data_IF_061913201302
#
_entry.id   IF_061913201302
#
_cell.length_a   1.000
_cell.length_b   1.000
_cell.length_c   1.000
_cell.angle_alpha   90.00
_cell.angle_beta   90.00
_cell.angle_gamma   90.00
#
_symmetry.space_group_name_H-M   'P 1'
#
loop_
_entity.id
_entity.type
_entity.pdbx_description
1 polymer ?
#
# COMPACT_ATOMS: atom_id res chain seq x y z
N UNK A 1 2.37 22.55 -24.70
CA UNK A 1 2.98 21.44 -25.70
C UNK A 1 2.17 20.47 -25.02
N UNK A 2 1.61 19.88 -26.28
CA UNK A 2 0.43 18.79 -25.84
C UNK A 2 1.52 17.21 -25.91
N UNK A 3 1.16 16.59 -24.75
CA UNK A 3 1.77 15.45 -24.30
C UNK A 3 2.16 14.48 -25.97
N UNK A 4 1.57 14.31 -26.86
CA UNK A 4 1.61 13.94 -28.28
C UNK A 4 3.49 13.83 -29.03
N UNK A 5 4.24 14.57 -28.48
CA UNK A 5 5.85 14.65 -29.17
C UNK A 5 7.24 14.61 -27.93
N UNK A 6 6.49 14.58 -26.89
CA UNK A 6 7.39 14.14 -25.70
C UNK A 6 8.02 12.31 -25.98
N UNK A 7 9.91 12.69 -25.34
CA UNK A 7 10.04 11.17 -25.24
C UNK A 7 9.46 9.98 -24.30
N UNK A 8 8.60 10.54 -23.39
CA UNK A 8 7.47 9.88 -22.06
C UNK A 8 6.91 9.33 -23.33
N UNK A 9 5.76 10.17 -23.90
CA UNK A 9 4.59 9.69 -24.49
C UNK A 9 4.97 8.47 -25.08
N UNK A 10 5.92 8.26 -26.19
CA UNK A 10 6.53 7.48 -26.64
C UNK A 10 7.01 5.71 -25.86
N UNK A 11 7.19 6.52 -24.26
CA UNK A 11 7.77 5.00 -23.74
C UNK A 11 6.48 4.60 -23.18
N UNK A 12 5.24 5.55 -22.98
CA UNK A 12 4.03 4.61 -22.20
C UNK A 12 3.52 3.83 -23.47
N UNK A 13 3.22 4.19 -24.97
CA UNK A 13 2.75 3.77 -25.62
C UNK A 13 3.62 2.70 -25.98
N UNK A 14 4.89 2.35 -25.57
CA UNK A 14 5.54 1.29 -25.79
C UNK A 14 5.54 0.42 -24.33
N UNK A 15 5.19 0.75 -23.70
CA UNK A 15 5.12 -0.05 -22.63
C UNK A 15 4.08 -0.65 -22.21
N UNK A 16 3.27 0.19 -22.90
CA UNK A 16 1.66 -0.24 -23.32
C UNK A 16 1.50 -1.03 -24.32
N UNK A 17 2.36 -1.21 -25.19
CA UNK A 17 1.77 -2.32 -25.89
C UNK A 17 0.94 -3.85 -26.13
N UNK A 18 0.00 -4.64 -26.30
CA UNK A 18 -0.36 -5.57 -26.06
C UNK A 18 0.65 -6.79 -26.13
N UNK A 19 1.63 -6.45 -26.84
CA UNK A 19 3.19 -7.02 -26.56
C UNK A 19 3.65 -7.25 -25.26
N UNK A 20 3.97 -6.39 -24.35
CA UNK A 20 4.76 -6.00 -23.45
C UNK A 20 3.74 -6.59 -22.00
N UNK A 21 2.18 -6.80 -22.35
CA UNK A 21 1.18 -7.51 -21.36
C UNK A 21 2.09 -8.79 -20.32
N UNK A 22 3.24 -9.71 -20.78
CA UNK A 22 3.85 -10.26 -20.47
C UNK A 22 5.05 -9.62 -18.73
N UNK A 23 5.38 -8.62 -19.72
CA UNK A 23 6.23 -7.73 -18.54
C UNK A 23 5.60 -6.59 -17.64
N UNK A 24 4.89 -5.67 -18.83
CA UNK A 24 4.75 -4.67 -17.83
C UNK A 24 2.85 -5.06 -17.45
N UNK A 25 2.67 -4.68 -16.28
CA UNK A 25 1.36 -4.54 -15.70
C UNK A 25 0.62 -3.31 -16.25
N UNK A 26 1.54 -2.27 -15.37
CA UNK A 26 0.81 -0.31 -15.13
C UNK A 26 1.64 0.68 -15.41
N UNK A 27 1.99 1.29 -16.49
CA UNK A 27 3.30 2.47 -16.39
C UNK A 27 2.31 3.58 -15.37
N UNK A 28 2.84 4.18 -14.65
CA UNK A 28 2.15 5.74 -14.17
C UNK A 28 3.35 6.63 -14.30
N UNK A 29 2.37 7.82 -14.63
CA UNK A 29 3.16 8.87 -14.46
C UNK A 29 3.08 10.44 -14.30
N UNK A 30 3.25 10.95 -13.75
CA UNK A 30 3.28 12.55 -13.54
C UNK A 30 2.81 13.26 -14.86
N UNK A 31 1.87 14.01 -15.16
CA UNK A 31 1.22 14.99 -16.07
C UNK A 31 1.28 15.97 -16.09
N UNK A 32 0.45 17.11 -16.84
CA UNK A 32 0.60 18.59 -16.71
C UNK A 32 -0.51 18.81 -15.49
N UNK A 33 -1.27 18.16 -15.54
CA UNK A 33 -3.17 18.15 -14.77
C UNK A 33 -2.76 17.43 -13.92
N UNK A 34 -2.17 16.23 -13.20
CA UNK A 34 -2.10 15.95 -12.29
C UNK A 34 -1.23 14.05 -12.34
N UNK A 35 -1.78 13.27 -13.19
CA UNK A 35 -1.30 11.72 -12.50
C UNK A 35 -1.54 10.93 -14.05
N UNK A 36 -1.57 9.94 -14.36
CA UNK A 36 -1.97 8.83 -15.70
C UNK A 36 -1.28 7.69 -15.41
N UNK A 37 -2.24 6.58 -15.32
CA UNK A 37 -2.27 5.04 -14.94
C UNK A 37 -2.17 4.69 -15.91
N UNK A 38 -1.96 3.88 -17.06
CA UNK A 38 -2.02 3.21 -17.99
C UNK A 38 -1.47 1.80 -18.24
N UNK A 39 -2.29 0.83 -19.03
CA UNK A 39 -1.71 -0.66 -19.05
C UNK A 39 -2.29 -1.11 -20.95
N UNK A 40 -2.16 -2.02 -21.06
CA UNK A 40 -2.88 -2.14 -22.12
C UNK A 40 -4.01 -2.58 -22.54
N UNK A 41 -4.74 -2.32 -21.64
CA UNK A 41 -6.10 -2.21 -22.06
C UNK A 41 -7.25 -0.63 -21.64
N UNK A 42 -6.17 -0.38 -21.23
CA UNK A 42 -7.17 0.97 -20.75
C UNK A 42 -5.85 2.10 -20.12
N UNK A 43 -6.58 3.35 -19.75
CA UNK A 43 -5.91 4.32 -18.83
C UNK A 43 -7.03 5.24 -17.87
N UNK A 44 -6.61 5.68 -16.78
CA UNK A 44 -7.10 6.63 -16.42
C UNK A 44 -6.16 7.95 -15.79
N UNK A 45 -6.52 8.55 -16.52
CA UNK A 45 -6.13 10.34 -15.52
C UNK A 45 -6.83 10.57 -14.52
N UNK A 46 -6.10 11.56 -13.32
CA UNK A 46 -6.93 11.84 -12.13
C UNK A 46 -5.20 12.49 -11.61
N UNK A 47 -6.67 13.66 -10.31
CA UNK A 47 -5.49 14.53 -9.80
C UNK A 47 -6.25 14.28 -7.81
N UNK A 48 -5.27 14.90 -7.24
CA UNK A 48 -5.57 15.12 -6.09
C UNK A 48 -6.17 16.54 -6.00
N UNK A 49 -7.13 16.83 -5.75
CA UNK A 49 -7.62 17.83 -5.58
C UNK A 49 -7.31 18.71 -3.84
N UNK A 50 -7.40 20.10 -3.99
CA UNK A 50 -6.72 20.69 -2.94
C UNK A 50 -7.76 20.33 -1.15
N UNK A 51 -8.29 19.57 -1.10
CA UNK A 51 -8.76 18.74 -0.08
C UNK A 51 -8.31 16.96 0.67
N UNK A 52 -7.52 16.91 -0.43
CA UNK A 52 -6.94 15.73 -0.82
C UNK A 52 -7.91 14.64 -1.37
N UNK A 53 -9.24 15.19 -1.86
CA UNK A 53 -9.74 14.09 -2.45
C UNK A 53 -9.21 13.48 -3.80
N UNK A 54 -9.81 12.29 -4.57
CA UNK A 54 -8.78 12.37 -5.34
C UNK A 54 -10.50 12.25 -6.69
N UNK A 55 -9.72 13.16 -8.02
CA UNK A 55 -10.67 13.77 -8.47
C UNK A 55 -10.38 12.28 -10.14
N UNK A 56 -11.06 12.02 -10.52
CA UNK A 56 -10.93 11.43 -11.97
C UNK A 56 -10.81 12.40 -13.14
N UNK A 57 -10.11 12.33 -13.65
CA UNK A 57 -10.37 13.33 -15.23
C UNK A 57 -10.96 12.77 -16.51
N UNK A 58 -10.31 11.56 -16.73
CA UNK A 58 -10.32 10.88 -18.21
C UNK A 58 -10.52 9.22 -17.73
N UNK A 59 -10.83 8.30 -17.93
CA UNK A 59 -11.09 7.39 -18.46
C UNK A 59 -10.68 6.63 -20.06
N UNK A 60 -10.33 5.67 -19.76
CA UNK A 60 -10.65 4.61 -21.29
C UNK A 60 -9.93 3.46 -21.11
N UNK A 61 -10.68 2.28 -21.26
CA UNK A 61 -10.88 1.09 -21.62
C UNK A 61 -10.95 0.18 -19.85
N UNK A 62 -10.37 -0.90 -20.18
CA UNK A 62 -10.06 -1.45 -18.65
C UNK A 62 -8.94 -1.02 -18.10
N UNK A 63 -8.88 0.42 -17.42
CA UNK A 63 -7.94 0.77 -16.58
C UNK A 63 -7.25 -0.13 -15.61
N UNK A 64 -6.30 0.09 -14.81
CA UNK A 64 -5.54 -0.69 -14.48
C UNK A 64 -5.72 -0.34 -12.60
N UNK A 65 -6.18 0.99 -12.85
CA UNK A 65 -6.69 1.41 -11.05
C UNK A 65 -8.01 0.83 -10.75
N UNK A 66 -8.47 0.40 -11.53
CA UNK A 66 -10.17 0.70 -11.17
C UNK A 66 -11.36 0.18 -10.34
N UNK A 67 -10.15 -1.32 -9.75
CA UNK A 67 -10.41 -1.72 -8.50
C UNK A 67 -9.55 -1.40 -7.21
N UNK A 68 -10.22 -0.79 -6.59
CA UNK A 68 -9.76 -0.88 -5.28
C UNK A 68 -10.32 -1.45 -3.99
N UNK A 69 -10.87 -2.50 -4.41
CA UNK A 69 -11.44 -3.42 -3.07
C UNK A 69 -10.07 -3.92 -2.12
N UNK A 70 -10.55 -3.63 -0.86
CA UNK A 70 -9.20 -3.72 0.29
C UNK A 70 -9.19 -6.02 0.70
N UNK A 71 -10.46 -5.87 0.55
CA UNK A 71 -10.37 -7.73 0.56
C UNK A 71 -10.28 -8.93 -0.55
N UNK A 72 -9.87 -7.96 -1.80
CA UNK A 72 -9.83 -9.07 -2.66
C UNK A 72 -9.07 -10.35 -2.54
N UNK A 73 -9.16 -11.61 -2.85
CA UNK A 73 -8.19 -12.72 -2.30
C UNK A 73 -7.75 -12.58 -1.01
N UNK A 74 -8.05 -12.44 -0.25
CA UNK A 74 -8.54 -13.03 0.91
C UNK A 74 -8.44 -14.50 1.54
N UNK A 75 -7.36 -15.02 2.39
CA UNK A 75 -7.27 -16.41 2.87
C UNK A 75 -6.61 -17.14 1.13
N UNK A 76 -5.44 -18.15 1.30
CA UNK A 76 -4.51 -19.07 0.52
C UNK A 76 -5.69 -19.24 -0.72
N UNK A 77 -6.75 -19.88 -0.22
CA UNK A 77 -7.52 -20.59 -1.59
C UNK A 77 -7.87 -19.01 -2.54
N UNK A 78 -8.41 -17.85 -1.99
CA UNK A 78 -8.58 -17.38 -2.82
C UNK A 78 -7.52 -15.88 -3.36
N UNK A 79 -6.53 -16.25 -2.51
CA UNK A 79 -5.29 -15.33 -3.37
C UNK A 79 -4.68 -16.65 -4.16
N UNK A 80 -4.75 -17.53 -4.75
CA UNK A 80 -4.31 -18.50 -5.61
C UNK A 80 -5.31 -18.32 -6.66
N UNK A 81 -6.59 -18.30 -6.65
CA UNK A 81 -7.34 -17.81 -7.54
C UNK A 81 -7.75 -16.42 -8.33
N UNK A 82 -7.13 -15.97 -7.64
CA UNK A 82 -7.00 -14.42 -7.85
C UNK A 82 -5.24 -13.96 -8.61
N UNK A 83 -4.18 -15.14 -8.71
CA UNK A 83 -3.29 -14.81 -9.29
C UNK A 83 -3.08 -14.81 -10.68
N UNK A 84 -4.24 -15.53 -11.43
CA UNK A 84 -5.03 -15.54 -12.87
C UNK A 84 -5.95 -14.40 -13.60
N UNK A 85 -6.42 -13.66 -12.94
CA UNK A 85 -7.17 -12.27 -12.85
C UNK A 85 -6.39 -11.72 -14.01
N UNK A 86 -7.37 -10.49 -14.94
CA UNK A 86 -7.05 -9.96 -16.14
C UNK A 86 -6.11 -8.44 -15.44
N UNK A 87 -5.53 -7.46 -15.67
CA UNK A 87 -4.92 -6.28 -15.53
C UNK A 87 -6.39 -5.40 -15.34
N UNK A 88 -6.48 -4.28 -14.59
CA UNK A 88 -7.69 -4.07 -13.92
C UNK A 88 -8.87 -4.81 -13.02
N UNK A 89 -8.38 -5.88 -12.86
CA UNK A 89 -9.61 -6.62 -12.26
C UNK A 89 -8.62 -7.09 -11.24
N UNK A 90 -7.77 -7.64 -11.00
CA UNK A 90 -7.05 -7.31 -9.68
C UNK A 90 -7.10 -6.15 -8.97
N UNK A 91 -7.09 -6.46 -7.57
CA UNK A 91 -7.70 -5.28 -7.39
C UNK A 91 -5.94 -4.60 -6.61
N UNK A 92 -5.80 -3.16 -6.56
CA UNK A 92 -4.95 -2.13 -6.24
C UNK A 92 -5.32 -1.13 -5.36
N UNK A 93 -5.45 -1.83 -3.89
CA UNK A 93 -5.88 -1.06 -3.15
C UNK A 93 -5.27 0.34 -2.70
N UNK A 94 -5.63 1.33 -2.80
CA UNK A 94 -5.35 2.65 -2.23
C UNK A 94 -4.12 3.07 -3.76
N UNK A 95 -4.49 2.72 -4.42
CA UNK A 95 -3.48 3.22 -5.73
C UNK A 95 -3.55 4.15 -6.30
N UNK A 96 -4.34 5.47 -6.35
CA UNK A 96 -4.52 6.88 -6.60
C UNK A 96 -3.88 7.61 -5.30
N UNK A 97 -4.10 6.99 -4.00
CA UNK A 97 -2.97 7.40 -2.90
C UNK A 97 -1.36 7.28 -2.77
N UNK A 98 -1.23 6.01 -3.65
CA UNK A 98 0.14 6.04 -3.25
C UNK A 98 0.64 6.32 -4.48
N UNK A 99 0.24 6.60 -5.76
CA UNK A 99 0.65 7.21 -6.61
C UNK A 99 1.12 8.78 -6.04
N UNK A 100 -0.05 9.08 -5.93
CA UNK A 100 -0.04 10.53 -5.30
C UNK A 100 0.81 10.69 -4.38
N UNK A 101 1.55 10.39 -3.28
CA UNK A 101 2.13 10.09 -2.59
C UNK A 101 3.82 9.40 -3.20
N UNK A 102 3.60 8.88 -3.89
CA UNK A 102 5.03 8.09 -4.51
C UNK A 102 5.82 9.45 -5.72
N UNK A 103 4.96 10.11 -6.18
CA UNK A 103 5.25 11.04 -7.30
C UNK A 103 5.69 12.52 -6.49
N UNK A 104 5.28 12.71 -4.79
CA UNK A 104 5.72 13.48 -4.27
C UNK A 104 7.16 13.93 -3.96
N UNK A 105 7.47 13.53 -3.89
CA UNK A 105 8.95 13.37 -3.64
C UNK A 105 9.94 14.28 -4.45
N UNK A 106 10.50 15.11 -4.25
CA UNK A 106 11.38 16.27 -4.69
C UNK A 106 12.39 15.06 -5.81
N UNK A 107 12.83 14.22 -5.42
CA UNK A 107 13.69 13.05 -6.46
C UNK A 107 12.55 12.05 -6.89
N UNK A 108 10.84 12.25 -7.35
CA UNK A 108 10.36 11.57 -7.96
C UNK A 108 10.43 11.07 -9.45
N UNK A 109 10.99 9.90 -9.74
CA UNK A 109 11.07 9.71 -11.55
C UNK A 109 10.08 10.18 -12.13
N UNK A 110 10.50 11.03 -13.47
CA UNK A 110 9.01 10.99 -14.30
C UNK A 110 8.32 10.16 -14.56
N UNK A 111 8.45 8.59 -14.58
CA UNK A 111 7.59 7.60 -14.62
C UNK A 111 7.84 6.41 -13.83
N UNK A 112 7.04 5.78 -13.33
CA UNK A 112 6.62 4.41 -12.78
C UNK A 112 6.45 2.97 -13.30
N UNK A 113 7.03 2.22 -13.77
CA UNK A 113 6.51 0.87 -14.30
C UNK A 113 6.64 -0.25 -13.19
N UNK A 114 5.46 -1.04 -13.07
CA UNK A 114 4.81 -1.95 -12.43
C UNK A 114 5.16 -3.16 -13.29
N UNK A 115 6.02 -4.11 -12.70
CA UNK A 115 5.78 -5.11 -13.57
C UNK A 115 4.40 -6.42 -13.58
N UNK A 116 4.52 -7.15 -14.71
CA UNK A 116 3.40 -7.62 -14.38
C UNK A 116 3.64 -9.04 -13.33
N UNK A 117 2.87 -9.32 -12.36
CA UNK A 117 2.83 -10.77 -11.47
C UNK A 117 3.28 -11.76 -12.14
N UNK A 118 3.60 -11.97 -13.74
CA UNK A 118 3.66 -13.59 -14.12
C UNK A 118 5.21 -12.54 -14.37
N UNK A 119 6.02 -11.92 -13.95
CA UNK A 119 7.39 -11.52 -14.37
C UNK A 119 8.09 -12.42 -13.70
N UNK A 120 8.57 -13.41 -13.32
CA UNK A 120 9.94 -13.54 -12.65
C UNK A 120 11.57 -12.50 -13.07
N UNK A 121 12.17 -12.71 -12.15
CA UNK A 121 13.53 -11.74 -12.58
C UNK A 121 14.67 -12.75 -12.15
N UNK A 122 15.29 -13.14 -12.91
CA UNK A 122 16.39 -14.41 -12.40
C UNK A 122 15.57 -15.41 -12.08
N UNK A 123 16.42 -16.11 -11.30
CA UNK A 123 15.95 -17.78 -10.48
C UNK A 123 15.37 -17.19 -8.77
N UNK A 124 14.56 -15.55 -8.93
CA UNK A 124 14.08 -15.29 -8.06
C UNK A 124 12.74 -15.99 -8.39
N UNK A 125 12.32 -16.68 -7.41
CA UNK A 125 10.95 -17.64 -7.51
C UNK A 125 9.74 -16.28 -6.71
N UNK A 126 10.15 -15.58 -6.22
CA UNK A 126 9.54 -14.44 -5.69
C UNK A 126 9.71 -13.15 -5.91
N UNK A 127 8.77 -11.93 -6.70
CA UNK A 127 9.24 -10.60 -6.40
C UNK A 127 7.82 -9.46 -6.04
N UNK A 128 8.57 -8.39 -5.93
CA UNK A 128 7.06 -7.39 -5.41
C UNK A 128 7.76 -6.19 -5.60
N UNK A 129 7.05 -4.79 -5.47
CA UNK A 129 6.80 -3.67 -6.03
C UNK A 129 5.26 -3.03 -7.05
N UNK A 130 5.00 -4.03 -7.22
CA UNK A 130 3.47 -3.66 -7.83
C UNK A 130 2.59 -2.93 -7.09
N UNK A 131 1.57 -2.17 -7.44
CA UNK A 131 0.36 -1.90 -6.39
C UNK A 131 -0.78 -2.65 -6.47
N UNK A 132 -0.80 -3.98 -6.69
CA UNK A 132 -1.62 -5.05 -6.82
C UNK A 132 -1.69 -6.09 -5.12
N UNK A 133 -2.58 -5.74 -4.80
CA UNK A 133 -3.39 -6.22 -3.18
C UNK A 133 -2.14 -7.63 -2.62
N UNK A 134 -1.99 -9.04 -3.47
CA UNK A 134 -1.05 -9.71 -3.28
C UNK A 134 0.24 -9.27 -2.30
N UNK A 135 0.72 -8.01 -3.72
CA UNK A 135 2.15 -7.68 -3.13
C UNK A 135 1.71 -6.53 -2.09
N UNK A 136 0.97 -5.93 -2.41
CA UNK A 136 0.87 -4.32 -1.64
C UNK A 136 0.53 -5.10 -0.03
N UNK A 137 0.12 -5.99 0.61
CA UNK A 137 -0.09 -6.45 1.83
C UNK A 137 0.41 -6.60 2.81
N UNK A 138 1.34 -6.72 3.84
CA UNK A 138 2.13 -7.23 4.73
C UNK A 138 1.20 -7.62 5.99
N UNK A 139 1.34 -8.67 7.23
CA UNK A 139 1.01 -8.99 7.86
C UNK A 139 1.43 -7.98 8.95
N UNK A 140 0.00 -7.63 9.49
CA UNK A 140 0.22 -6.79 11.42
C UNK A 140 -0.09 -7.34 12.35
N UNK A 141 0.54 -7.40 13.28
CA UNK A 141 -0.02 -8.10 14.50
C UNK A 141 0.66 -7.00 15.58
N UNK A 142 -0.55 -6.36 16.71
CA UNK A 142 0.02 -5.88 18.07
C UNK A 142 -0.36 -6.41 18.92
N UNK A 143 0.39 -6.85 20.16
CA UNK A 143 -0.10 -7.74 20.95
C UNK A 143 0.60 -7.02 22.25
N UNK A 144 0.04 -6.66 23.62
CA UNK A 144 0.78 -6.57 24.97
C UNK A 144 -0.31 -5.42 25.50
N UNK A 145 0.49 -4.67 26.99
CA UNK A 145 -0.31 -3.56 27.47
C UNK A 145 -0.67 -2.51 26.43
N UNK A 146 -1.80 -2.02 26.63
CA UNK A 146 -2.43 -0.65 25.63
C UNK A 146 -2.98 -1.61 24.26
N UNK A 147 -3.00 -2.62 24.17
CA UNK A 147 -3.24 -2.89 22.42
C UNK A 147 -4.73 -3.73 23.10
N UNK A 148 -6.02 -3.61 22.69
CA UNK A 148 -7.21 -4.51 22.67
C UNK A 148 -6.83 -5.75 22.01
N UNK A 149 -7.38 -6.73 22.97
CA UNK A 149 -7.00 -7.80 22.09
C UNK A 149 -8.51 -8.39 21.03
N UNK A 150 -8.59 -8.02 20.37
CA UNK A 150 -9.18 -8.35 19.03
C UNK A 150 -9.49 -9.92 18.84
N UNK A 151 -8.24 -10.35 18.70
CA UNK A 151 -7.77 -11.42 17.95
C UNK A 151 -7.70 -10.80 16.47
N UNK A 152 -8.49 -11.78 15.63
CA UNK A 152 -8.10 -11.32 13.75
C UNK A 152 -9.58 -10.68 13.71
N UNK A 153 -8.76 -9.29 12.57
CA UNK A 153 -10.52 -8.53 12.28
C UNK A 153 -10.66 -8.70 10.65
N UNK A 154 -11.31 -8.46 10.19
CA UNK A 154 -11.75 -8.41 8.68
C UNK A 154 -11.25 -6.76 8.19
N UNK A 155 -10.10 -6.28 8.80
CA UNK A 155 -10.02 -5.20 8.12
C UNK A 155 -8.42 -4.33 8.20
N UNK A 156 -8.11 -3.73 7.10
CA UNK A 156 -6.64 -3.39 7.40
C UNK A 156 -6.57 -2.11 7.55
N UNK A 157 -5.68 -1.66 7.29
CA UNK A 157 -4.72 -0.63 8.10
C UNK A 157 -3.30 -0.16 6.91
N UNK A 158 -3.13 1.12 7.00
CA UNK A 158 -1.89 1.56 6.09
C UNK A 158 -0.63 1.49 7.24
N UNK A 159 0.57 1.01 6.37
CA UNK A 159 1.89 1.15 6.66
C UNK A 159 2.26 2.77 7.63
N UNK A 160 1.86 3.77 7.06
CA UNK A 160 1.96 5.00 7.31
C UNK A 160 1.05 5.29 8.69
N UNK A 161 0.07 4.64 9.02
CA UNK A 161 -0.48 4.78 10.48
C UNK A 161 0.61 3.77 11.57
N UNK A 162 1.37 3.02 11.27
CA UNK A 162 1.81 2.38 12.23
C UNK A 162 2.87 3.19 13.10
N UNK A 163 3.70 4.08 12.58
CA UNK A 163 4.37 5.03 13.43
C UNK A 163 3.47 5.95 14.24
N UNK A 164 2.47 6.92 13.66
CA UNK A 164 1.51 7.58 15.28
C UNK A 164 0.35 6.68 15.70
N UNK A 165 0.23 5.77 15.34
CA UNK A 165 -0.15 4.69 16.24
C UNK A 165 0.83 4.43 17.47
N UNK A 166 2.37 4.04 17.50
CA UNK A 166 2.93 4.13 18.41
C UNK A 166 3.39 4.77 19.06
N UNK A 167 3.60 5.96 18.49
CA UNK A 167 3.46 7.40 19.14
C UNK A 167 2.19 7.83 20.23
N UNK A 168 1.02 7.72 19.66
CA UNK A 168 -0.30 7.31 20.49
C UNK A 168 0.10 6.55 21.51
N UNK A 169 0.14 5.30 21.78
CA UNK A 169 0.57 4.54 22.27
C UNK A 169 1.69 4.82 23.79
N UNK A 170 2.82 5.08 23.11
CA UNK A 170 3.60 5.95 23.88
C UNK A 170 3.29 6.72 25.00
N UNK A 171 1.95 7.58 24.45
CA UNK A 171 1.68 8.79 24.64
C UNK A 171 2.58 9.96 24.68
N UNK A 172 2.52 10.13 23.34
CA UNK A 172 3.10 11.21 22.34
C UNK A 172 2.15 12.17 22.63
N UNK A 173 1.92 13.41 22.74
CA UNK A 173 0.74 14.38 22.65
C UNK A 173 0.78 14.94 20.90
N UNK A 174 -0.66 14.75 20.45
CA UNK A 174 -0.85 15.44 19.45
C UNK A 174 -0.70 16.53 20.06
N UNK A 175 -0.15 17.47 18.00
CA UNK A 175 0.22 19.04 18.23
C UNK A 175 0.19 19.19 16.85
N UNK A 176 0.67 20.40 16.45
CA UNK A 176 1.07 20.88 15.17
C UNK A 176 2.17 19.73 14.15
N UNK A 177 1.69 19.46 13.05
CA UNK A 177 2.76 18.87 12.26
C UNK A 177 2.86 19.17 11.21
N UNK A 178 3.15 18.49 9.61
CA UNK A 178 3.46 18.63 8.33
C UNK A 178 2.90 17.14 8.31
N UNK A 179 2.44 16.81 6.90
CA UNK A 179 2.53 15.66 5.99
C UNK A 179 3.53 15.43 5.38
N UNK A 180 3.70 14.41 4.58
CA UNK A 180 4.61 14.01 3.75
C UNK A 180 5.11 15.71 2.52
N UNK A 181 4.03 16.38 2.13
CA UNK A 181 3.81 17.34 1.54
C UNK A 181 4.30 18.85 1.84
N UNK A 182 4.91 18.73 3.23
CA UNK A 182 4.99 19.47 3.90
C UNK A 182 3.84 20.61 4.55
N UNK A 183 2.41 19.98 4.02
CA UNK A 183 1.09 20.77 4.21
C UNK A 183 1.25 20.62 5.81
N UNK A 184 0.53 21.98 6.01
CA UNK A 184 0.34 21.92 7.81
C UNK A 184 -0.88 20.96 8.10
N UNK A 185 -0.08 20.38 9.58
CA UNK A 185 -1.18 19.25 9.72
C UNK A 185 -1.76 19.49 11.04
N UNK A 186 -2.74 19.95 11.46
CA UNK A 186 -3.07 19.44 13.14
C UNK A 186 -3.75 17.97 13.58
N UNK A 187 -3.01 17.49 14.80
CA UNK A 187 -3.23 16.55 15.46
C UNK A 187 -2.09 15.51 15.07
N UNK A 188 -0.83 16.00 14.45
CA UNK A 188 0.21 15.38 14.32
C UNK A 188 0.74 14.62 15.87
N UNK A 189 1.54 13.22 15.72
CA UNK A 189 2.04 13.64 16.99
C UNK A 189 3.91 13.27 16.57
N UNK A 190 4.18 12.99 14.95
CA UNK A 190 5.28 13.51 14.86
C UNK A 190 5.48 14.61 14.40
N UNK A 191 6.90 15.06 13.77
CA UNK A 191 7.18 16.22 12.86
C UNK A 191 6.61 16.14 11.67
N UNK A 192 6.94 14.90 10.78
CA UNK A 192 6.00 14.78 9.68
C UNK A 192 4.91 13.77 9.94
N UNK A 193 4.07 13.45 9.39
CA UNK A 193 2.95 12.49 9.51
C UNK A 193 1.94 12.53 8.59
N UNK A 194 2.08 11.72 7.31
CA UNK A 194 0.95 11.32 6.32
C UNK A 194 -0.42 10.49 7.27
N UNK A 195 -0.13 8.92 8.04
CA UNK A 195 -1.00 8.24 8.33
C UNK A 195 -2.01 9.09 9.49
N UNK A 196 -2.57 7.99 9.93
CA UNK A 196 -3.21 8.33 11.20
C UNK A 196 -3.27 6.94 12.49
N UNK A 197 -3.19 7.65 14.12
CA UNK A 197 -3.45 6.67 15.26
C UNK A 197 -4.69 5.62 14.41
N UNK A 198 -4.24 4.21 15.00
CA UNK A 198 -5.70 3.16 15.09
C UNK A 198 -5.94 3.16 16.29
N UNK A 199 -6.98 4.24 16.62
CA UNK A 199 -7.80 4.10 17.73
C UNK A 199 -8.40 3.50 18.02
N UNK A 200 -8.92 2.29 17.41
CA UNK A 200 -9.86 1.06 17.69
C UNK A 200 -8.80 0.12 18.20
N UNK A 201 -7.49 0.13 17.55
CA UNK A 201 -6.20 -0.77 18.53
C UNK A 201 -5.90 -0.58 20.04
N UNK A 202 -6.33 0.63 20.31
CA UNK A 202 -5.68 1.33 21.76
C UNK A 202 -6.25 0.88 22.78
N UNK A 203 -5.86 0.39 23.52
CA UNK A 203 -6.68 0.54 25.05
C UNK A 203 -6.40 1.97 25.40
N UNK A 204 -7.07 2.57 26.30
CA UNK A 204 -7.23 4.43 26.32
C UNK A 204 -6.58 4.41 27.63
N UNK A 205 -6.70 3.28 28.68
CA UNK A 205 -6.69 2.88 30.04
C UNK A 205 -5.33 2.28 30.70
N UNK A 206 -4.47 2.04 29.30
CA UNK A 206 -3.37 1.19 29.45
C UNK A 206 -1.82 1.77 28.83
N UNK A 207 -1.07 1.79 29.12
CA UNK A 207 0.23 2.92 28.01
C UNK A 207 1.62 1.53 28.86
N UNK A 208 1.90 0.83 27.84
CA UNK A 208 3.35 0.29 27.84
C UNK A 208 4.46 1.51 28.37
N UNK A 209 5.40 1.29 28.60
CA UNK A 209 6.20 1.94 29.03
C UNK A 209 7.67 1.59 27.64
N UNK A 210 7.37 0.46 27.31
CA UNK A 210 8.15 0.21 26.01
C UNK A 210 7.85 -0.71 24.62
N UNK A 211 7.60 -0.50 23.48
CA UNK A 211 7.10 -0.71 22.40
C UNK A 211 8.34 -1.20 21.32
N UNK A 212 8.12 -2.42 20.96
CA UNK A 212 9.40 -3.42 20.17
C UNK A 212 8.77 -3.69 18.98
N UNK A 213 9.29 -3.69 17.73
CA UNK A 213 8.38 -3.93 16.58
C UNK A 213 9.72 -4.89 15.87
N UNK A 214 8.81 -5.73 15.58
CA UNK A 214 9.53 -6.21 14.26
C UNK A 214 9.05 -6.14 12.98
N UNK A 215 10.39 -5.86 11.88
CA UNK A 215 9.94 -5.76 10.50
C UNK A 215 9.57 -6.98 10.06
N UNK A 216 8.94 -7.79 9.73
CA UNK A 216 8.86 -9.33 8.88
C UNK A 216 8.61 -8.67 7.53
N UNK A 217 9.82 -8.76 6.58
CA UNK A 217 9.92 -8.45 5.31
C UNK A 217 9.78 -10.10 4.38
N UNK A 218 9.03 -10.06 3.41
CA UNK A 218 8.55 -11.05 2.70
C UNK A 218 7.55 -11.83 2.91
N UNK A 219 6.55 -11.89 4.29
CA UNK A 219 5.49 -12.62 4.52
C UNK A 219 4.46 -12.37 4.05
N UNK A 220 3.85 -13.20 3.38
CA UNK A 220 2.47 -13.23 2.68
C UNK A 220 1.23 -13.18 4.08
N UNK A 221 0.28 -12.28 4.65
CA UNK A 221 -0.26 -12.27 5.53
C UNK A 221 -1.21 -13.22 5.29
N UNK A 222 -1.86 -13.83 4.19
CA UNK A 222 -2.66 -15.07 4.01
C UNK A 222 -2.11 -16.76 4.50
N UNK A 223 -0.98 -16.63 3.84
CA UNK A 223 0.11 -17.96 4.19
C UNK A 223 0.18 -18.27 5.93
N UNK A 224 0.32 -16.44 6.73
CA UNK A 224 0.76 -16.57 7.95
C UNK A 224 -0.34 -17.20 8.41
N UNK A 225 -1.74 -16.25 8.39
CA UNK A 225 -2.92 -16.20 8.75
C UNK A 225 -3.05 -18.48 8.82
N UNK A 226 -3.38 -18.32 8.00
CA UNK A 226 -3.28 -19.97 7.62
C UNK A 226 -2.59 -20.91 8.35
N UNK A 227 -1.26 -20.73 8.72
CA UNK A 227 -0.56 -21.71 8.87
C UNK A 227 -0.86 -21.21 10.61
N UNK A 228 -1.32 -20.21 10.91
CA UNK A 228 -1.82 -20.07 12.68
C UNK A 228 -3.62 -21.31 12.49
N UNK A 229 -4.33 -21.14 11.55
CA UNK A 229 -5.67 -21.79 11.72
C UNK A 229 -5.38 -23.44 12.06
N UNK A 230 -3.93 -23.84 11.10
CA UNK A 230 -3.32 -25.00 11.13
C UNK A 230 -2.67 -25.39 11.92
N UNK A 231 -2.28 -24.19 13.26
CA UNK A 231 -1.76 -24.30 14.65
C UNK A 231 0.07 -24.70 14.08
N UNK A 232 0.61 -24.19 12.91
CA UNK A 232 2.30 -24.44 12.90
C UNK A 232 2.52 -23.69 13.05
N UNK A 233 1.76 -21.95 13.52
CA UNK A 233 2.63 -20.78 14.24
C UNK A 233 2.39 -20.59 15.33
N UNK A 234 2.24 -21.41 16.59
CA UNK A 234 1.89 -21.18 17.98
C UNK A 234 2.52 -19.90 18.54
N UNK A 235 3.43 -19.74 17.77
CA UNK A 235 4.14 -18.28 18.63
C UNK A 235 3.09 -16.82 17.94
N UNK A 236 2.96 -17.00 16.93
CA UNK A 236 1.78 -16.03 16.18
C UNK A 236 0.71 -16.15 16.83
N UNK A 237 -0.03 -16.90 16.70
CA UNK A 237 -1.17 -17.65 17.43
C UNK A 237 -1.06 -17.23 18.93
N UNK A 238 -0.27 -17.31 19.54
CA UNK A 238 -0.40 -16.64 21.03
C UNK A 238 0.03 -15.19 21.19
N UNK A 239 0.28 -14.49 19.90
CA UNK A 239 0.71 -12.65 20.27
C UNK A 239 -1.20 -12.32 19.19
N UNK A 240 -1.51 -12.96 18.57
CA UNK A 240 -3.05 -12.68 18.15
C UNK A 240 -4.07 -12.81 19.28
N UNK A 241 -3.91 -14.02 19.83
CA UNK A 241 -5.05 -14.43 21.07
C UNK A 241 -4.89 -12.86 22.01
N UNK A 242 -3.54 -12.48 22.10
CA UNK A 242 -3.51 -11.66 23.38
C UNK A 242 -3.94 -10.19 22.87
N UNK A 243 -4.19 -9.91 21.54
CA UNK A 243 -3.65 -8.76 20.80
C UNK A 243 -4.58 -8.57 19.71
N UNK A 244 -4.42 -8.21 18.35
CA UNK A 244 -5.11 -7.58 17.46
C UNK A 244 -3.99 -7.91 15.84
N UNK A 245 -4.91 -8.63 14.91
CA UNK A 245 -4.34 -8.92 13.85
C UNK A 245 -5.48 -8.26 12.73
N UNK A 246 -4.56 -7.80 11.49
CA UNK A 246 -5.85 -7.49 10.56
C UNK A 246 -6.03 -8.27 9.27
N UNK A 247 -6.77 -9.24 9.09
CA UNK A 247 -7.13 -10.25 7.97
C UNK A 247 -6.47 -9.16 6.63
N UNK A 248 -6.98 -8.14 6.58
CA UNK A 248 -7.04 -7.34 4.79
C UNK A 248 -5.75 -6.60 5.11
N UNK A 249 -4.50 -7.01 6.19
CA UNK A 249 -3.37 -6.88 6.06
C UNK A 249 -3.02 -5.32 5.98
N UNK A 250 -1.59 -4.91 6.41
CA UNK A 250 -1.27 -3.82 6.38
C UNK A 250 -0.74 -3.24 5.00
N UNK A 251 -1.63 -2.26 4.06
CA UNK A 251 -1.21 -1.88 2.83
C UNK A 251 -0.30 -0.81 2.91
N UNK A 252 1.31 -1.35 2.04
CA UNK A 252 2.33 -0.68 1.79
C UNK A 252 2.46 0.14 0.90
N UNK A 253 2.77 1.91 1.14
CA UNK A 253 2.81 2.77 0.16
C UNK A 253 4.00 1.95 -0.83
N UNK A 254 3.92 3.13 -1.93
CA UNK A 254 4.51 2.93 -3.35
C UNK A 254 5.86 3.60 -2.96
N UNK A 255 7.07 2.58 -4.16
CA UNK A 255 6.78 0.94 -4.27
C UNK A 255 6.68 -0.20 -2.40
N UNK A 256 5.93 -1.08 -3.43
CA UNK A 256 5.77 -1.78 -2.15
C UNK A 256 7.13 -2.83 -1.81
N UNK A 257 8.01 -2.32 -1.84
CA UNK A 257 9.34 -2.63 -1.37
C UNK A 257 10.22 -1.82 -0.24
N UNK A 258 11.30 -2.40 -0.34
CA UNK A 258 12.33 -1.72 1.01
C UNK A 258 12.89 -0.82 0.17
N UNK A 259 12.60 0.24 -0.18
CA UNK A 259 13.05 1.31 -0.92
C UNK A 259 12.37 2.62 -0.27
N UNK A 260 13.29 3.45 -0.88
CA UNK A 260 12.71 4.96 -0.30
C UNK A 260 11.37 5.39 -0.89
N UNK A 261 10.36 5.62 -0.14
CA UNK A 261 8.83 6.11 0.45
C UNK A 261 8.80 6.98 1.43
N UNK A 262 7.37 7.35 1.07
CA UNK A 262 6.72 8.00 2.88
C UNK A 262 7.01 7.66 3.64
N UNK A 263 7.29 6.19 3.74
CA UNK A 263 7.41 5.56 5.52
C UNK A 263 8.50 5.05 5.69
N UNK A 264 9.53 5.53 4.60
CA UNK A 264 11.28 5.73 5.18
C UNK A 264 11.98 6.79 4.58
N UNK A 265 10.77 8.14 4.30
CA UNK A 265 11.37 9.29 4.50
C UNK A 265 11.54 10.23 5.66
N UNK A 266 12.69 10.53 6.08
CA UNK A 266 12.34 11.43 7.71
C UNK A 266 13.26 12.48 7.42
#
# INVERSE_FOLDING_TARGET
MTLADTPISRLESLLTDSSMTRYVDTVVMQTGDGFRAASATGAVDFCEAPDGSIEILAESGDHPLRNQALDQGIGTEAEVAVEGVSLGELATPLAYESVVQYFDAEHAPDAAVMWSPQQMFHDCVGNHGSLGGIQARAPFIAAGPGIRPRGIVPEHLRTVDVAPTIAALLGIPAGDGVDGRGRARSGARLAMQDGDEITDLLDPDERPEHVVVFLWDGVNPNALHDAVDRGEAPGVASLIERGTSYRHGCISALPTATLANHTTQC
#
